data_IF_899209313019
#
_entry.id   IF_899209313019
#
_cell.length_a   1.000
_cell.length_b   1.000
_cell.length_c   1.000
_cell.angle_alpha   90.00
_cell.angle_beta   90.00
_cell.angle_gamma   90.00
#
_symmetry.space_group_name_H-M   'P 1'
#
loop_
_entity.id
_entity.type
_entity.pdbx_description
1 polymer ?
#
# COMPACT_ATOMS: atom_id res chain seq x y z
N UNK A 1 -7.09 -18.77 3.03
CA UNK A 1 -7.57 -18.55 4.69
C UNK A 1 -8.63 -16.63 4.32
N UNK A 2 -9.47 -17.37 4.73
CA UNK A 2 -10.35 -15.93 4.55
C UNK A 2 -10.38 -14.92 5.90
N UNK A 3 -9.98 -14.01 5.40
CA UNK A 3 -9.68 -12.41 7.14
C UNK A 3 -11.18 -12.84 7.32
N UNK A 4 -11.07 -12.09 9.05
CA UNK A 4 -12.56 -11.73 9.36
C UNK A 4 -11.52 -10.09 10.50
N UNK A 5 -12.25 -9.71 11.10
CA UNK A 5 -11.92 -8.58 12.25
C UNK A 5 -11.65 -9.35 13.26
N UNK A 6 -10.39 -9.12 13.98
CA UNK A 6 -10.14 -9.74 14.80
C UNK A 6 -9.17 -10.83 14.57
N UNK A 7 -9.32 -11.30 13.61
CA UNK A 7 -8.07 -12.31 13.20
C UNK A 7 -6.59 -11.89 12.95
N UNK A 8 -5.84 -12.06 13.73
CA UNK A 8 -4.17 -12.11 13.50
C UNK A 8 -3.93 -11.90 12.00
N UNK A 9 -3.35 -11.09 11.78
CA UNK A 9 -3.08 -10.67 10.00
C UNK A 9 -1.46 -11.36 9.58
N UNK A 10 -2.17 -12.36 8.87
CA UNK A 10 -0.80 -13.07 8.07
C UNK A 10 0.23 -12.50 8.17
N UNK A 11 1.52 -12.76 8.24
CA UNK A 11 2.63 -12.61 8.07
C UNK A 11 2.72 -12.47 6.65
N UNK A 12 3.26 -11.76 5.83
CA UNK A 12 3.91 -11.58 4.48
C UNK A 12 5.10 -11.11 4.24
N UNK A 13 6.00 -11.56 3.22
CA UNK A 13 6.67 -10.70 2.84
C UNK A 13 6.30 -10.27 0.98
N UNK A 14 6.61 -9.46 0.41
CA UNK A 14 6.20 -9.37 -0.46
C UNK A 14 7.53 -8.29 -1.30
N UNK A 15 7.40 -8.52 -2.50
CA UNK A 15 8.46 -7.73 -3.32
C UNK A 15 7.96 -6.01 -3.76
N UNK A 16 8.44 -4.86 -3.86
CA UNK A 16 7.85 -3.45 -4.08
C UNK A 16 8.70 -3.13 -5.12
N UNK A 17 8.33 -1.77 -5.80
CA UNK A 17 8.93 -1.23 -6.60
C UNK A 17 10.50 -0.55 -5.75
N UNK A 18 10.90 -0.63 -4.53
CA UNK A 18 11.90 0.07 -3.83
C UNK A 18 12.36 -1.18 -3.20
N UNK A 19 12.39 -2.58 -2.89
CA UNK A 19 12.98 -3.40 -2.29
C UNK A 19 11.62 -4.85 -1.73
N UNK A 20 11.91 -4.93 -0.73
CA UNK A 20 10.94 -6.19 0.00
C UNK A 20 10.34 -5.35 1.14
N UNK A 21 9.11 -5.64 1.37
CA UNK A 21 8.17 -4.67 2.71
C UNK A 21 7.71 -6.30 3.48
N UNK A 22 8.04 -6.69 4.35
CA UNK A 22 7.35 -7.57 5.66
C UNK A 22 6.27 -7.19 6.62
N UNK A 23 5.21 -7.72 6.94
CA UNK A 23 4.29 -6.92 7.88
C UNK A 23 4.87 -7.17 8.47
N UNK A 24 5.80 -7.76 9.56
CA UNK A 24 6.49 -8.17 10.70
C UNK A 24 7.13 -6.83 11.35
N UNK A 25 7.83 -6.23 10.01
CA UNK A 25 7.95 -4.80 10.49
C UNK A 25 7.58 -3.29 10.57
N UNK A 26 6.41 -3.83 10.72
CA UNK A 26 5.65 -2.62 10.87
C UNK A 26 4.59 -3.40 12.74
N UNK A 27 5.19 -3.96 12.94
CA UNK A 27 4.76 -4.60 14.78
C UNK A 27 4.63 -2.79 15.63
N UNK A 28 3.40 -2.51 15.96
CA UNK A 28 3.24 -1.33 17.11
C UNK A 28 3.02 -0.32 16.53
N UNK A 29 2.72 -0.46 14.68
CA UNK A 29 2.22 0.57 13.92
C UNK A 29 1.19 0.05 13.47
N UNK A 30 0.21 1.18 13.04
CA UNK A 30 -1.48 1.11 12.24
C UNK A 30 -1.07 0.32 11.08
N UNK A 31 -1.34 0.35 10.15
CA UNK A 31 -1.05 -0.51 8.44
C UNK A 31 -2.26 -0.02 7.53
N UNK A 32 -2.61 0.69 7.16
CA UNK A 32 -3.20 0.73 5.88
C UNK A 32 -2.87 -0.24 4.58
N UNK A 33 -3.66 -1.67 4.57
CA UNK A 33 -3.27 -2.36 3.64
C UNK A 33 -4.14 -2.21 2.76
N UNK A 34 -4.48 -1.51 1.44
CA UNK A 34 -5.90 -1.36 0.41
C UNK A 34 -5.24 -2.33 -0.45
N UNK A 35 -6.10 -3.22 -1.12
CA UNK A 35 -5.94 -4.49 -2.90
C UNK A 35 -6.84 -3.31 -3.31
N UNK A 36 -6.10 -3.04 -4.67
CA UNK A 36 -6.28 -2.62 -5.99
C UNK A 36 -6.71 -3.39 -7.35
N UNK A 37 -7.65 -3.50 -8.00
CA UNK A 37 -7.23 -4.45 -9.28
C UNK A 37 -6.10 -4.35 -10.31
N UNK A 38 -5.63 -2.98 -10.49
CA UNK A 38 -4.89 -2.47 -11.52
C UNK A 38 -3.99 -1.11 -11.80
N UNK A 39 -3.12 -0.92 -11.24
CA UNK A 39 -2.10 0.37 -11.78
C UNK A 39 -2.63 0.90 -12.89
N UNK A 40 -2.67 2.64 -12.79
CA UNK A 40 -3.52 3.38 -14.24
C UNK A 40 -4.80 2.98 -14.87
N UNK A 41 -5.22 2.72 -13.67
CA UNK A 41 -7.53 2.63 -14.11
C UNK A 41 -7.63 3.94 -13.81
N UNK A 42 -9.01 4.21 -13.92
CA UNK A 42 -9.52 5.67 -13.46
C UNK A 42 -9.82 5.19 -12.00
N UNK A 43 -10.17 4.51 -11.90
CA UNK A 43 -11.24 4.04 -10.05
C UNK A 43 -9.76 4.10 -8.89
N UNK A 44 -8.55 2.78 -9.45
CA UNK A 44 -7.45 2.80 -8.83
C UNK A 44 -6.32 4.14 -8.68
N UNK A 45 -6.81 4.92 -9.60
CA UNK A 45 -5.94 6.12 -9.71
C UNK A 45 -6.49 6.96 -8.45
N UNK A 46 -7.32 7.21 -8.38
CA UNK A 46 -8.44 8.07 -7.76
C UNK A 46 -8.63 7.67 -5.88
N UNK A 47 -8.17 6.20 -5.96
CA UNK A 47 -7.74 5.35 -4.60
C UNK A 47 -6.46 5.99 -3.88
N UNK A 48 -6.10 5.78 -4.99
CA UNK A 48 -4.25 5.71 -4.76
C UNK A 48 -3.97 7.81 -4.55
N UNK A 49 -4.60 8.55 -5.18
CA UNK A 49 -4.04 10.08 -4.69
C UNK A 49 -5.10 10.41 -3.98
N UNK A 50 -6.31 9.69 -3.53
CA UNK A 50 -6.84 10.18 -2.13
C UNK A 50 -6.04 9.83 -0.93
N UNK A 51 -5.56 8.73 -0.89
CA UNK A 51 -4.03 7.75 -0.04
C UNK A 51 -2.94 9.02 -0.02
N UNK A 52 -2.61 9.48 -0.93
CA UNK A 52 -1.67 10.67 -1.24
C UNK A 52 -1.59 11.84 -0.74
N UNK A 53 -3.38 12.08 -0.75
CA UNK A 53 -3.66 13.89 -0.32
C UNK A 53 -3.78 13.27 0.78
N UNK A 54 -4.09 12.80 1.30
CA UNK A 54 -4.41 12.32 3.35
C UNK A 54 -3.12 11.82 3.96
N UNK A 55 -1.80 11.36 2.97
CA UNK A 55 -0.92 10.80 3.71
C UNK A 55 -0.26 10.97 5.02
N UNK A 56 0.07 12.56 4.89
CA UNK A 56 0.21 13.12 6.07
C UNK A 56 -0.58 13.41 7.48
N UNK A 57 -1.70 13.46 7.19
CA UNK A 57 -2.91 12.90 8.71
C UNK A 57 -2.84 11.45 8.64
N UNK A 58 -2.51 10.47 7.76
CA UNK A 58 -2.72 8.90 8.30
C UNK A 58 -1.12 8.66 9.17
N UNK A 59 0.12 9.35 8.72
CA UNK A 59 1.20 9.16 9.43
C UNK A 59 1.49 10.21 10.26
N UNK A 60 0.29 10.88 10.53
CA UNK A 60 0.67 11.90 12.11
C UNK A 60 -0.22 11.05 13.18
N UNK A 61 -1.24 10.37 12.51
CA UNK A 61 -1.57 8.91 13.73
C UNK A 61 -0.91 8.02 13.76
N UNK A 62 0.43 7.84 13.32
CA UNK A 62 1.63 6.95 13.59
C UNK A 62 0.72 5.58 12.69
N UNK A 63 0.05 5.83 11.49
CA UNK A 63 -0.02 4.59 10.55
C UNK A 63 0.80 4.94 9.29
N UNK A 64 1.32 3.40 8.47
CA UNK A 64 1.70 3.65 7.01
C UNK A 64 0.69 3.16 6.07
N UNK A 65 0.96 3.51 4.67
CA UNK A 65 -0.42 3.08 4.07
C UNK A 65 0.74 2.06 2.83
N UNK A 66 -0.03 1.53 2.70
CA UNK A 66 0.70 -0.03 1.49
C UNK A 66 -0.37 -0.65 0.65
N UNK A 67 -0.16 -0.28 -0.47
CA UNK A 67 -0.86 -0.42 -1.90
C UNK A 67 -0.65 -1.74 -2.32
N UNK A 68 -1.36 -2.80 -2.80
CA UNK A 68 -1.23 -3.90 -3.10
C UNK A 68 -2.41 -4.21 -4.88
N UNK A 69 -1.36 -4.59 -6.02
CA UNK A 69 -2.23 -5.07 -6.68
C UNK A 69 -1.00 -6.22 -7.23
N UNK A 70 -1.92 -6.81 -8.63
CA UNK A 70 -1.17 -8.11 -9.31
C UNK A 70 -0.05 -7.50 -9.71
N UNK A 71 0.02 -6.10 -10.36
CA UNK A 71 1.12 -6.01 -11.18
C UNK A 71 2.63 -6.09 -10.51
N UNK A 72 3.15 -5.70 -11.91
CA UNK A 72 5.28 -5.69 -11.57
C UNK A 72 5.43 -4.54 -10.83
N UNK A 73 6.42 -4.76 -9.81
CA UNK A 73 7.28 -3.99 -9.28
C UNK A 73 7.94 -2.88 -10.17
N UNK A 74 7.61 -3.22 -11.39
CA UNK A 74 8.31 -1.96 -12.64
C UNK A 74 7.55 -1.65 -13.19
N UNK A 75 6.02 -1.74 -12.62
CA UNK A 75 4.60 -0.77 -13.19
C UNK A 75 4.22 0.13 -12.07
N UNK A 76 4.81 -0.03 -10.94
CA UNK A 76 4.33 -0.38 -9.43
C UNK A 76 5.40 1.04 -9.22
N UNK A 77 6.54 1.31 -9.61
CA UNK A 77 7.76 2.06 -9.85
C UNK A 77 6.44 3.15 -10.83
N UNK A 78 6.55 3.03 -11.84
CA UNK A 78 5.86 4.05 -12.97
C UNK A 78 4.65 4.63 -12.59
N UNK A 79 3.78 4.34 -11.81
CA UNK A 79 2.97 4.12 -11.36
C UNK A 79 3.01 5.30 -10.17
N UNK A 80 3.86 4.65 -9.18
CA UNK A 80 4.51 6.08 -8.12
C UNK A 80 4.73 7.39 -8.65
N UNK A 81 5.92 7.04 -9.25
CA UNK A 81 6.36 8.30 -9.91
C UNK A 81 5.52 8.96 -10.67
N UNK A 82 4.78 8.63 -11.20
CA UNK A 82 3.61 9.62 -12.13
C UNK A 82 2.46 10.01 -11.45
N UNK A 83 2.23 9.70 -10.33
CA UNK A 83 1.19 10.24 -9.23
C UNK A 83 1.81 10.89 -8.18
N UNK A 84 3.29 10.87 -7.80
CA UNK A 84 3.92 10.92 -6.48
C UNK A 84 3.20 10.19 -5.45
N UNK A 85 2.98 8.99 -5.49
CA UNK A 85 2.69 8.66 -4.44
C UNK A 85 3.61 8.39 -3.55
N UNK A 86 3.73 8.67 -1.94
CA UNK A 86 4.54 8.64 -0.79
C UNK A 86 4.69 7.42 -0.03
N UNK A 87 3.96 6.33 -0.87
CA UNK A 87 4.16 5.08 0.36
C UNK A 87 4.66 4.01 -0.76
N UNK A 88 4.80 2.85 -0.38
CA UNK A 88 5.37 1.71 -1.48
C UNK A 88 3.89 0.63 -2.03
N UNK A 89 4.24 0.31 -3.12
CA UNK A 89 3.50 -0.44 -4.00
C UNK A 89 4.21 -1.98 -4.19
#
# INVERSE_FOLDING_TARGET
MKLNEGDMAPGFTAATNGGEVSLGQFRGQAVVLYFYPKDNTPGCNKEACGFRDAHDAITAKGAVVLGVSADSAARHGKFIDKFGLPFAL
#
